data_IF_580866630423
#
_entry.id   IF_580866630423
#
_cell.length_a   1.000
_cell.length_b   1.000
_cell.length_c   1.000
_cell.angle_alpha   90.00
_cell.angle_beta   90.00
_cell.angle_gamma   90.00
#
_symmetry.space_group_name_H-M   'P 1'
#
loop_
_entity.id
_entity.type
_entity.pdbx_description
1 polymer ?
#
# COMPACT_ATOMS: atom_id res chain seq x y z
N UNK A 1 -15.65 -9.44 -4.02
CA UNK A 1 -15.80 -9.43 -5.17
C UNK A 1 -14.76 -9.37 -6.27
N UNK A 2 -14.03 -10.02 -6.31
CA UNK A 2 -12.24 -9.58 -7.08
C UNK A 2 -12.55 -10.27 -8.56
N UNK A 3 -13.21 -11.41 -8.85
CA UNK A 3 -14.09 -11.53 -10.42
C UNK A 3 -14.89 -10.39 -10.54
N UNK A 4 -15.82 -9.60 -10.43
CA UNK A 4 -16.04 -8.35 -10.92
C UNK A 4 -15.36 -6.99 -11.28
N UNK A 5 -14.55 -6.79 -10.39
CA UNK A 5 -13.12 -5.80 -10.56
C UNK A 5 -12.68 -6.28 -12.06
N UNK A 6 -11.83 -7.57 -11.82
CA UNK A 6 -11.37 -8.00 -12.90
C UNK A 6 -12.21 -7.74 -14.50
N UNK A 7 -13.21 -8.17 -14.13
CA UNK A 7 -14.06 -8.41 -15.29
C UNK A 7 -14.51 -7.04 -15.94
N UNK A 8 -14.89 -5.80 -15.46
CA UNK A 8 -14.94 -4.68 -15.02
C UNK A 8 -13.62 -4.28 -15.97
N UNK A 9 -12.21 -4.74 -15.26
CA UNK A 9 -11.39 -3.90 -16.18
C UNK A 9 -10.58 -4.91 -17.56
N UNK A 10 -11.29 -6.18 -17.68
CA UNK A 10 -10.98 -6.58 -19.03
C UNK A 10 -11.64 -5.72 -19.95
N UNK A 11 -13.15 -5.55 -19.27
CA UNK A 11 -13.56 -4.98 -20.24
C UNK A 11 -13.28 -3.41 -20.70
N UNK A 12 -13.29 -2.32 -20.12
CA UNK A 12 -12.26 -1.34 -19.76
C UNK A 12 -10.73 -1.18 -21.00
N UNK A 13 -10.45 -2.58 -21.06
CA UNK A 13 -8.64 -2.49 -21.61
C UNK A 13 -9.50 -2.96 -23.38
N UNK A 14 -10.27 -3.83 -23.28
CA UNK A 14 -10.83 -4.59 -24.66
C UNK A 14 -11.77 -2.59 -25.15
N UNK A 15 -12.14 -2.15 -24.75
CA UNK A 15 -13.06 -0.94 -25.04
C UNK A 15 -11.88 0.19 -25.52
N UNK A 16 -10.84 0.09 -25.00
CA UNK A 16 -9.55 1.21 -25.10
C UNK A 16 -8.75 0.35 -26.30
N UNK A 17 -8.65 -0.82 -26.64
CA UNK A 17 -7.65 -0.91 -27.58
C UNK A 17 -8.61 -0.91 -28.54
N UNK A 18 -10.17 -1.44 -28.58
CA UNK A 18 -10.85 -1.09 -29.95
C UNK A 18 -10.66 0.48 -30.59
N UNK A 19 -11.01 1.29 -29.55
CA UNK A 19 -10.84 2.80 -29.66
C UNK A 19 -9.54 3.13 -30.71
N UNK A 20 -8.12 2.30 -29.69
CA UNK A 20 -7.16 2.68 -30.32
C UNK A 20 -6.92 2.14 -31.69
N UNK A 21 -7.86 0.76 -32.44
CA UNK A 21 -7.26 0.09 -33.46
C UNK A 21 -8.09 1.30 -34.37
N UNK A 22 -9.57 1.62 -33.93
CA UNK A 22 -10.57 2.63 -35.15
C UNK A 22 -10.11 3.60 -35.49
N UNK A 23 -9.46 4.35 -34.29
CA UNK A 23 -8.75 5.57 -34.41
C UNK A 23 -7.54 5.63 -34.89
N UNK A 24 -6.32 5.15 -34.99
CA UNK A 24 -5.26 5.12 -35.11
C UNK A 24 -4.46 5.75 -36.33
N UNK A 25 -5.13 6.01 -37.61
CA UNK A 25 -5.36 6.83 -38.66
C UNK A 25 -5.65 8.00 -38.71
N UNK A 26 -6.70 8.39 -37.58
CA UNK A 26 -6.67 9.98 -38.03
C UNK A 26 -6.00 11.11 -36.68
N UNK A 27 -5.51 12.02 -37.54
CA UNK A 27 -4.83 12.75 -36.71
C UNK A 27 -6.21 13.90 -36.20
N UNK A 28 -5.08 14.89 -35.05
CA UNK A 28 -6.11 15.77 -34.46
C UNK A 28 -5.57 16.90 -34.45
N UNK A 29 -5.92 18.28 -34.10
CA UNK A 29 -5.52 19.50 -34.12
C UNK A 29 -5.49 19.56 -32.78
N UNK A 30 -4.19 20.23 -32.05
CA UNK A 30 -4.05 20.40 -30.25
C UNK A 30 -3.91 21.68 -30.41
N UNK A 31 -4.52 22.28 -29.47
CA UNK A 31 -4.34 23.74 -29.21
C UNK A 31 -3.71 23.46 -27.08
N UNK A 32 -2.04 23.67 -27.19
CA UNK A 32 -1.70 23.32 -26.37
C UNK A 32 -1.11 24.70 -25.62
N UNK A 33 -1.67 25.85 -24.83
CA UNK A 33 -1.27 26.79 -24.16
C UNK A 33 -1.05 27.94 -25.67
N UNK A 34 -1.88 27.67 -26.12
CA UNK A 34 -2.25 28.92 -27.31
C UNK A 34 -0.82 28.39 -28.10
N UNK A 35 -0.34 27.23 -28.46
CA UNK A 35 0.37 26.96 -29.70
C UNK A 35 -0.29 25.54 -30.38
N UNK A 36 -1.04 25.97 -31.51
CA UNK A 36 -1.51 25.16 -32.35
C UNK A 36 -0.36 24.11 -32.84
N UNK A 37 -0.62 22.62 -32.64
CA UNK A 37 -0.23 21.70 -33.31
C UNK A 37 -0.65 20.92 -34.28
N UNK A 38 -0.84 20.97 -35.71
CA UNK A 38 -1.70 20.71 -36.58
C UNK A 38 -1.46 19.03 -36.99
N UNK A 39 -2.47 18.50 -37.17
CA UNK A 39 -2.12 17.21 -37.64
C UNK A 39 -1.05 15.94 -36.65
N UNK A 40 -1.13 15.92 -35.60
CA UNK A 40 -0.92 15.01 -34.24
C UNK A 40 -1.60 14.26 -34.72
N UNK A 41 -0.86 12.96 -34.70
CA UNK A 41 -1.59 11.12 -34.75
C UNK A 41 -2.24 11.43 -33.15
N UNK A 42 -3.62 10.97 -33.67
CA UNK A 42 -4.01 10.64 -31.61
C UNK A 42 -3.29 9.31 -31.44
N UNK A 43 -2.52 8.12 -32.17
CA UNK A 43 -1.72 7.69 -31.71
C UNK A 43 -0.47 7.60 -30.07
N UNK A 44 0.09 8.94 -30.93
CA UNK A 44 0.97 9.17 -29.64
C UNK A 44 0.41 10.75 -28.60
N UNK A 45 -0.63 11.27 -29.29
CA UNK A 45 -1.33 11.97 -27.95
C UNK A 45 -1.82 10.59 -26.84
N UNK A 46 -2.52 9.56 -26.90
CA UNK A 46 -2.83 8.82 -25.61
C UNK A 46 -1.74 7.74 -25.54
N UNK A 47 -0.59 7.65 -26.40
CA UNK A 47 0.77 7.13 -25.54
C UNK A 47 0.80 7.87 -24.93
N UNK A 48 1.49 9.10 -25.08
CA UNK A 48 1.96 10.07 -24.04
C UNK A 48 1.36 10.61 -22.74
N UNK A 49 -0.07 10.79 -23.14
CA UNK A 49 -1.27 10.99 -21.82
C UNK A 49 -1.18 9.59 -20.87
N UNK A 50 -1.04 8.43 -21.58
CA UNK A 50 -0.99 7.47 -20.85
C UNK A 50 0.34 6.97 -19.82
N UNK A 51 1.17 7.13 -20.49
CA UNK A 51 2.72 7.12 -20.24
C UNK A 51 2.61 8.22 -18.91
N UNK A 52 2.02 9.55 -18.97
CA UNK A 52 2.05 10.89 -18.29
C UNK A 52 1.05 10.03 -16.75
N UNK A 53 -0.10 10.07 -17.40
CA UNK A 53 -1.11 8.85 -16.34
C UNK A 53 -0.83 7.86 -15.72
N UNK A 54 0.52 6.82 -15.87
CA UNK A 54 1.45 5.72 -15.32
C UNK A 54 2.38 6.22 -14.94
N UNK A 55 3.13 6.82 -14.91
CA UNK A 55 3.86 7.65 -14.29
C UNK A 55 3.47 8.38 -13.01
N UNK A 56 2.79 8.97 -13.13
CA UNK A 56 1.93 9.80 -12.05
C UNK A 56 1.55 8.65 -10.99
N UNK A 57 0.87 7.35 -11.59
CA UNK A 57 -0.28 6.89 -10.98
C UNK A 57 1.03 5.76 -9.98
N UNK A 58 2.38 5.63 -10.90
CA UNK A 58 3.19 5.07 -9.98
C UNK A 58 3.85 5.60 -8.90
N UNK A 59 4.42 7.01 -9.60
CA UNK A 59 4.62 7.69 -8.26
C UNK A 59 4.02 7.95 -7.12
N UNK A 60 2.56 8.11 -7.14
CA UNK A 60 1.83 7.64 -6.03
C UNK A 60 1.82 6.39 -5.41
N UNK A 61 1.75 5.32 -6.10
CA UNK A 61 1.88 4.29 -5.56
C UNK A 61 3.50 3.84 -4.49
N UNK A 62 4.16 4.55 -5.22
CA UNK A 62 5.66 4.49 -4.51
C UNK A 62 5.40 4.96 -3.68
N UNK A 63 4.91 6.52 -3.17
CA UNK A 63 4.87 7.25 -2.17
C UNK A 63 3.62 6.53 -0.97
N UNK A 64 3.01 6.23 -1.33
CA UNK A 64 1.66 5.12 -0.39
C UNK A 64 2.90 4.04 0.02
N UNK A 65 2.95 3.16 -0.83
CA UNK A 65 3.62 1.76 -0.35
C UNK A 65 5.34 2.47 0.93
N UNK A 66 5.84 3.35 0.40
CA UNK A 66 6.52 3.98 1.37
C UNK A 66 6.63 4.18 3.37
N UNK A 67 4.89 5.25 2.79
CA UNK A 67 4.37 5.31 4.62
C UNK A 67 3.82 3.51 5.13
N UNK A 68 3.07 3.14 4.16
CA UNK A 68 2.81 2.19 4.48
C UNK A 68 4.04 1.06 5.22
N UNK A 69 5.18 1.06 4.49
CA UNK A 69 6.30 0.15 4.95
C UNK A 69 6.72 1.19 6.58
N UNK A 70 6.97 1.78 6.68
CA UNK A 70 7.29 2.80 7.68
C UNK A 70 6.25 2.28 9.18
N UNK A 71 4.78 2.13 8.42
CA UNK A 71 4.03 1.90 9.64
C UNK A 71 4.16 0.43 10.23
N UNK A 72 4.14 -0.77 9.10
CA UNK A 72 4.65 -1.84 8.87
C UNK A 72 5.79 -1.81 10.38
N UNK A 73 6.60 -1.59 9.96
CA UNK A 73 8.10 -1.19 10.81
C UNK A 73 7.75 -0.93 12.21
N UNK A 74 6.92 0.21 12.41
CA UNK A 74 6.51 0.70 13.83
C UNK A 74 6.18 -0.41 14.29
N UNK A 75 4.86 -0.96 13.64
CA UNK A 75 3.43 -2.06 14.21
C UNK A 75 4.52 -3.53 14.31
N UNK A 76 5.70 -3.71 13.73
CA UNK A 76 6.43 -4.86 13.88
C UNK A 76 7.23 -4.90 15.19
N UNK A 77 8.01 -3.59 15.73
CA UNK A 77 8.31 -2.87 16.76
C UNK A 77 7.71 -3.13 17.96
N UNK A 78 6.12 -3.07 17.70
CA UNK A 78 5.35 -2.79 19.28
C UNK A 78 4.95 -4.31 19.78
N UNK A 79 4.54 -5.03 18.50
CA UNK A 79 4.56 -6.47 18.70
C UNK A 79 5.63 -7.30 19.70
N UNK A 80 7.02 -6.63 18.87
CA UNK A 80 7.91 -7.51 19.94
C UNK A 80 8.56 -6.86 21.47
N UNK A 81 7.60 -5.77 21.39
CA UNK A 81 8.07 -5.18 22.81
C UNK A 81 6.63 -5.52 24.09
N UNK A 82 5.88 -5.53 23.38
CA UNK A 82 4.66 -6.06 23.81
C UNK A 82 5.16 -7.73 24.10
N UNK A 83 5.56 -8.27 23.52
CA UNK A 83 5.68 -9.95 23.43
C UNK A 83 6.87 -10.44 24.84
N UNK A 84 7.67 -8.84 24.74
CA UNK A 84 8.79 -9.29 25.76
C UNK A 84 8.07 -8.69 27.01
N UNK A 85 7.45 -7.43 27.27
CA UNK A 85 6.75 -7.82 28.43
C UNK A 85 5.71 -8.79 28.98
N UNK A 86 5.01 -9.23 28.05
CA UNK A 86 4.31 -10.70 28.61
C UNK A 86 5.44 -11.74 28.90
N UNK A 87 6.27 -11.69 28.39
CA UNK A 87 7.13 -12.63 28.90
C UNK A 87 7.86 -12.69 29.86
N UNK A 88 8.40 -11.42 30.64
CA UNK A 88 9.07 -10.70 31.37
C UNK A 88 8.28 -11.14 32.74
N UNK A 89 6.40 -10.92 32.54
CA UNK A 89 5.08 -10.83 33.26
C UNK A 89 5.04 -12.49 33.52
N UNK A 90 5.12 -13.61 32.24
CA UNK A 90 5.14 -14.72 32.75
C UNK A 90 6.46 -15.68 33.78
N UNK A 91 7.42 -14.53 33.75
CA UNK A 91 9.36 -15.29 34.46
C UNK A 91 8.74 -14.61 35.34
N UNK A 92 8.05 -13.44 36.49
CA UNK A 92 8.31 -12.77 37.37
C UNK A 92 7.94 -14.03 38.62
N UNK A 93 9.06 -14.60 39.37
CA UNK A 93 8.98 -15.62 40.48
C UNK A 93 7.38 -15.13 41.10
N UNK A 94 6.71 -16.04 41.28
CA UNK A 94 5.36 -15.74 42.32
C UNK A 94 5.78 -15.95 43.52
N UNK A 95 6.37 -14.65 43.59
CA UNK A 95 7.22 -14.44 44.99
C UNK A 95 6.48 -13.74 46.15
N UNK A 96 5.20 -13.28 45.99
CA UNK A 96 4.38 -12.92 46.96
C UNK A 96 3.50 -14.18 47.98
N UNK A 97 3.67 -15.37 47.37
CA UNK A 97 2.69 -16.03 48.32
C UNK A 97 3.36 -16.83 49.42
N UNK A 98 4.39 -17.73 48.71
CA UNK A 98 5.42 -18.30 49.69
C UNK A 98 6.27 -18.00 50.89
N UNK A 99 6.59 -16.71 50.90
CA UNK A 99 7.37 -16.57 51.19
C UNK A 99 7.16 -15.82 52.73
N UNK A 100 5.59 -15.45 52.64
CA UNK A 100 4.61 -14.97 54.01
C UNK A 100 4.25 -15.78 55.04
N UNK A 101 4.65 -17.29 54.31
CA UNK A 101 4.07 -18.51 55.52
C UNK A 101 5.41 -19.01 56.58
N UNK A 102 6.23 -18.50 55.74
CA UNK A 102 8.10 -19.02 55.98
C UNK A 102 8.56 -18.14 57.14
N UNK A 103 7.93 -16.93 57.52
CA UNK A 103 7.98 -16.13 58.35
C UNK A 103 7.48 -16.05 59.97
N UNK A 104 6.68 -17.08 60.02
CA UNK A 104 5.42 -17.37 60.88
C UNK A 104 6.33 -18.80 62.00
N UNK A 105 7.45 -19.32 61.15
CA UNK A 105 7.36 -20.50 62.04
C UNK A 105 8.83 -20.52 62.68
N UNK A 106 9.30 -19.90 62.31
CA UNK A 106 10.72 -19.80 62.86
C UNK A 106 11.15 -19.23 64.31
N UNK A 107 9.55 -18.45 65.16
CA UNK A 107 9.60 -18.13 65.96
C UNK A 107 8.94 -18.10 67.59
N UNK A 108 8.87 -19.70 67.77
CA UNK A 108 8.03 -20.23 67.96
C UNK A 108 9.09 -21.69 68.39
N UNK A 109 9.85 -21.67 69.15
CA UNK A 109 10.56 -23.06 69.87
C UNK A 109 11.82 -22.23 70.47
#
# INVERSE_FOLDING_TARGET
MWVIKGLLFLSLLFILVYFFVTNADQTVDLDVFGQSFLGVSIYWLVVVCFLGGFATSFILAALRGFKTHRELSQLRRELVDREREIAELRTLPLCSDADAESDKGATRD
#
